data_IF_634890683777
#
_entry.id   IF_634890683777
#
_cell.length_a   1.000
_cell.length_b   1.000
_cell.length_c   1.000
_cell.angle_alpha   90.00
_cell.angle_beta   90.00
_cell.angle_gamma   90.00
#
_symmetry.space_group_name_H-M   'P 1'
#
loop_
_entity.id
_entity.type
_entity.pdbx_description
1 polymer ?
#
# COMPACT_ATOMS: atom_id res chain seq x y z
N UNK A 1 -48.59 -11.47 -68.08
CA UNK A 1 -47.33 -12.56 -67.59
C UNK A 1 -46.80 -12.69 -66.17
N UNK A 2 -47.64 -13.07 -65.49
CA UNK A 2 -47.72 -14.09 -64.73
C UNK A 2 -46.76 -14.22 -63.81
N UNK A 3 -46.93 -14.80 -62.74
CA UNK A 3 -46.26 -15.66 -61.69
C UNK A 3 -45.87 -14.81 -60.43
N UNK A 4 -46.78 -14.54 -59.05
CA UNK A 4 -47.55 -15.48 -58.19
C UNK A 4 -46.16 -16.33 -57.66
N UNK A 5 -46.10 -15.80 -56.46
CA UNK A 5 -45.68 -16.90 -55.15
C UNK A 5 -46.00 -16.14 -53.68
N UNK A 6 -47.00 -15.63 -53.19
CA UNK A 6 -47.70 -16.85 -51.83
C UNK A 6 -46.95 -16.66 -50.45
N UNK A 7 -47.75 -15.90 -49.70
CA UNK A 7 -47.58 -16.50 -48.30
C UNK A 7 -46.35 -16.54 -47.36
N UNK A 8 -46.23 -15.70 -46.31
CA UNK A 8 -46.90 -16.36 -44.74
C UNK A 8 -46.81 -15.22 -43.91
N UNK A 9 -47.50 -14.96 -43.25
CA UNK A 9 -47.67 -14.41 -42.01
C UNK A 9 -45.76 -14.12 -40.91
N UNK A 10 -46.34 -12.70 -40.18
CA UNK A 10 -46.27 -12.74 -38.51
C UNK A 10 -45.56 -14.19 -37.78
N UNK A 11 -44.38 -13.90 -37.83
CA UNK A 11 -44.26 -14.32 -35.70
C UNK A 11 -43.89 -13.52 -34.94
N UNK A 12 -44.28 -13.17 -33.90
CA UNK A 12 -44.02 -12.36 -32.70
C UNK A 12 -43.03 -12.45 -32.26
N UNK A 13 -41.60 -12.31 -32.14
CA UNK A 13 -41.05 -12.04 -30.73
C UNK A 13 -41.26 -10.75 -30.17
N UNK A 14 -41.62 -10.88 -28.88
CA UNK A 14 -42.16 -10.07 -27.44
C UNK A 14 -40.69 -9.92 -26.43
N UNK A 15 -40.24 -8.94 -26.51
CA UNK A 15 -39.31 -8.01 -25.29
C UNK A 15 -38.26 -9.00 -23.92
N UNK A 16 -37.32 -8.57 -23.82
CA UNK A 16 -37.68 -7.52 -23.39
C UNK A 16 -36.58 -6.44 -23.19
N UNK A 17 -36.71 -4.90 -22.63
CA UNK A 17 -36.27 -4.09 -22.31
C UNK A 17 -35.03 -4.44 -21.06
N UNK A 18 -33.54 -3.99 -21.52
CA UNK A 18 -32.51 -4.18 -20.99
C UNK A 18 -32.23 -2.58 -20.62
N UNK A 19 -32.56 -2.19 -19.48
CA UNK A 19 -32.52 -0.70 -19.26
C UNK A 19 -30.90 -0.91 -18.61
N UNK A 20 -30.38 -1.07 -19.02
CA UNK A 20 -28.22 -1.10 -18.82
C UNK A 20 -28.34 0.22 -18.16
N UNK A 21 -28.57 0.39 -16.93
CA UNK A 21 -28.17 1.24 -15.70
C UNK A 21 -27.10 2.07 -16.16
N UNK A 22 -27.94 3.29 -15.77
CA UNK A 22 -27.12 4.24 -15.60
C UNK A 22 -26.01 3.80 -14.06
N UNK A 23 -24.96 3.63 -14.89
CA UNK A 23 -23.64 3.53 -13.89
C UNK A 23 -23.89 5.01 -13.36
N UNK A 24 -24.08 5.14 -11.90
CA UNK A 24 -24.05 5.87 -11.12
C UNK A 24 -23.19 6.81 -10.79
N UNK A 25 -22.46 8.08 -11.92
CA UNK A 25 -20.98 8.42 -11.50
C UNK A 25 -20.27 8.33 -10.27
N UNK A 26 -20.31 7.12 -10.09
CA UNK A 26 -18.74 6.28 -8.97
C UNK A 26 -17.83 7.36 -8.78
N UNK A 27 -17.52 7.98 -7.67
CA UNK A 27 -16.14 8.63 -7.67
C UNK A 27 -14.81 7.91 -7.49
N UNK A 28 -14.01 7.98 -8.69
CA UNK A 28 -12.60 7.65 -8.59
C UNK A 28 -12.35 6.97 -7.79
N UNK A 29 -12.29 5.70 -7.36
CA UNK A 29 -10.99 4.76 -6.60
C UNK A 29 -10.02 4.68 -7.21
N UNK A 30 -9.54 5.24 -6.39
CA UNK A 30 -7.81 5.46 -6.12
C UNK A 30 -7.24 4.94 -5.34
N UNK A 31 -7.60 3.81 -4.85
CA UNK A 31 -6.62 2.73 -4.28
C UNK A 31 -7.68 1.58 -4.27
N UNK A 32 -6.65 0.24 -4.18
CA UNK A 32 -7.45 -1.12 -4.35
C UNK A 32 -8.06 -1.59 -3.32
N UNK A 33 -9.46 -0.45 -2.93
CA UNK A 33 -10.31 -1.10 -2.10
C UNK A 33 -11.62 -0.35 -2.74
N UNK A 34 -12.61 -0.79 -2.75
CA UNK A 34 -13.71 -0.26 -2.88
C UNK A 34 -14.27 0.32 -1.36
N UNK A 35 -15.39 1.27 -1.14
CA UNK A 35 -16.10 2.07 -0.67
C UNK A 35 -16.61 0.89 0.63
N UNK A 36 -17.36 -0.33 0.37
CA UNK A 36 -18.26 -1.53 0.78
C UNK A 36 -16.91 -2.37 1.70
N UNK A 37 -15.59 -2.61 1.40
CA UNK A 37 -14.49 -2.98 1.68
C UNK A 37 -13.96 -2.40 2.24
N UNK A 38 -13.88 -1.38 2.90
CA UNK A 38 -13.31 -0.74 3.66
C UNK A 38 -14.34 -0.35 5.02
N UNK A 39 -15.56 -0.27 4.80
CA UNK A 39 -17.08 -0.39 5.71
C UNK A 39 -16.83 -1.70 6.42
N UNK A 40 -16.69 -2.85 5.79
CA UNK A 40 -16.55 -4.00 6.47
C UNK A 40 -15.29 -4.36 7.39
N UNK A 41 -14.33 -3.81 6.88
CA UNK A 41 -13.01 -4.21 7.40
C UNK A 41 -12.89 -2.65 8.63
N UNK A 42 -13.67 -1.71 8.28
CA UNK A 42 -13.26 -0.77 9.60
C UNK A 42 -14.86 -0.42 10.33
N UNK A 43 -15.36 -1.66 10.87
CA UNK A 43 -17.00 -1.19 11.01
C UNK A 43 -17.26 0.00 12.11
N UNK A 44 -16.34 0.34 13.07
CA UNK A 44 -16.02 1.19 13.66
C UNK A 44 -15.90 2.60 13.38
N UNK A 45 -15.40 2.92 12.18
CA UNK A 45 -15.55 3.90 11.65
C UNK A 45 -16.43 4.69 11.12
N UNK A 46 -16.37 6.15 11.20
CA UNK A 46 -17.80 6.76 10.27
C UNK A 46 -17.70 7.06 9.55
N UNK A 47 -19.05 6.32 8.51
CA UNK A 47 -19.08 6.07 7.15
C UNK A 47 -18.45 7.10 6.03
N UNK A 48 -18.51 8.02 6.12
CA UNK A 48 -17.19 9.13 5.37
C UNK A 48 -15.88 8.58 5.39
N UNK A 49 -15.07 8.11 6.10
CA UNK A 49 -13.98 7.43 6.39
C UNK A 49 -13.83 6.88 5.06
N UNK A 50 -14.08 6.00 4.74
CA UNK A 50 -14.11 4.89 4.03
C UNK A 50 -14.25 5.28 2.35
N UNK A 51 -15.53 6.53 2.13
CA UNK A 51 -15.56 6.96 1.22
C UNK A 51 -14.52 8.75 0.77
N UNK A 52 -13.66 9.11 1.84
CA UNK A 52 -12.77 10.02 1.72
C UNK A 52 -11.48 8.89 1.21
N UNK A 53 -10.91 7.60 1.66
CA UNK A 53 -10.28 6.93 1.87
C UNK A 53 -9.80 6.26 0.28
N UNK A 54 -11.03 5.81 -0.06
CA UNK A 54 -10.92 5.27 -1.35
C UNK A 54 -10.57 6.21 -2.56
N UNK A 55 -10.64 7.67 -2.35
CA UNK A 55 -10.18 8.59 -3.37
C UNK A 55 -8.59 9.33 -2.97
N UNK A 56 -8.21 8.09 -2.12
CA UNK A 56 -6.74 8.31 -2.31
C UNK A 56 -6.37 9.47 -0.80
N UNK A 57 -7.21 10.28 0.05
CA UNK A 57 -7.14 11.50 0.79
C UNK A 57 -6.14 11.35 2.12
N UNK A 58 -5.93 9.97 2.32
CA UNK A 58 -5.03 9.32 3.38
C UNK A 58 -4.05 9.49 2.90
N UNK A 59 -3.53 9.41 1.78
CA UNK A 59 -1.74 9.75 1.52
C UNK A 59 -1.13 11.31 1.68
N UNK A 60 -0.11 11.11 1.95
CA UNK A 60 0.69 12.88 1.89
C UNK A 60 0.81 13.36 3.06
N UNK A 61 1.17 14.67 3.11
CA UNK A 61 1.35 15.46 4.22
C UNK A 61 0.57 16.39 4.50
N UNK A 62 -0.69 16.81 3.36
CA UNK A 62 -1.83 17.75 3.69
C UNK A 62 -2.49 17.67 4.86
N UNK A 63 -3.06 18.94 6.15
CA UNK A 63 -3.56 18.80 6.89
C UNK A 63 -5.06 17.93 7.02
N UNK A 64 -5.66 17.76 5.95
CA UNK A 64 -6.49 16.99 5.32
C UNK A 64 -6.37 15.61 5.92
N UNK A 65 -5.20 14.97 4.73
CA UNK A 65 -4.40 13.73 5.18
C UNK A 65 -4.16 13.38 6.23
N UNK A 66 -3.69 14.12 7.56
CA UNK A 66 -3.58 14.38 8.64
C UNK A 66 -4.40 14.04 9.70
N UNK A 67 -5.54 14.73 9.29
CA UNK A 67 -6.68 14.72 9.84
C UNK A 67 -7.57 13.25 9.78
N UNK A 68 -7.46 13.04 8.41
CA UNK A 68 -8.26 11.61 8.08
C UNK A 68 -7.24 10.61 8.66
N UNK A 69 -6.14 10.61 8.70
CA UNK A 69 -4.79 9.65 9.68
C UNK A 69 -5.48 9.36 10.95
N UNK A 70 -6.24 10.73 11.75
CA UNK A 70 -6.53 10.31 13.04
C UNK A 70 -7.41 10.22 13.11
N UNK A 71 -8.51 10.60 12.36
CA UNK A 71 -9.75 10.13 12.52
C UNK A 71 -10.57 9.36 11.99
N UNK A 72 -9.99 8.64 10.99
CA UNK A 72 -10.31 6.77 10.36
C UNK A 72 -8.93 6.20 10.27
N UNK A 73 -7.92 5.85 11.29
CA UNK A 73 -6.49 5.15 11.31
C UNK A 73 -7.24 3.81 10.89
N UNK A 74 -7.81 3.04 11.03
CA UNK A 74 -8.35 1.72 10.44
C UNK A 74 -8.61 1.89 9.07
N UNK A 75 -9.45 2.73 8.58
CA UNK A 75 -9.01 2.37 6.81
C UNK A 75 -8.34 3.31 6.63
N UNK A 76 -7.09 3.99 6.86
CA UNK A 76 -5.92 4.36 6.43
C UNK A 76 -4.54 3.51 6.78
N UNK A 77 -5.06 2.57 7.80
CA UNK A 77 -3.91 2.09 8.31
C UNK A 77 -4.11 0.39 6.85
N UNK A 78 -5.10 0.22 6.81
CA UNK A 78 -5.26 -0.79 5.70
C UNK A 78 -5.06 -0.40 4.12
N UNK A 79 -5.56 0.55 4.07
CA UNK A 79 -4.84 0.92 2.49
C UNK A 79 -3.44 1.30 2.65
N UNK A 80 -2.57 1.81 3.28
CA UNK A 80 -1.04 2.04 3.55
C UNK A 80 -0.67 0.75 3.66
N UNK A 81 -1.21 -0.05 4.31
CA UNK A 81 -0.72 -1.94 4.71
C UNK A 81 -0.69 -2.51 3.13
N UNK A 82 -1.86 -2.34 2.82
CA UNK A 82 -2.18 -3.04 1.43
C UNK A 82 -1.04 -2.16 0.22
N UNK A 83 -0.38 -1.12 0.40
CA UNK A 83 0.23 -0.46 -0.64
C UNK A 83 2.05 -1.12 -0.08
N UNK A 84 2.21 -1.32 1.24
CA UNK A 84 3.51 -1.52 0.96
C UNK A 84 3.60 -3.13 0.63
N UNK A 85 2.65 -3.85 1.29
CA UNK A 85 2.55 -5.58 0.78
C UNK A 85 2.39 -4.97 -0.84
N UNK A 86 1.91 -4.70 -1.63
CA UNK A 86 1.87 -4.80 -3.18
C UNK A 86 3.02 -4.70 -3.29
N UNK A 87 3.92 -4.00 -2.88
CA UNK A 87 5.24 -3.47 -3.20
C UNK A 87 6.89 -4.81 -2.94
N UNK A 88 6.29 -5.38 -1.42
CA UNK A 88 6.86 -6.08 -1.33
C UNK A 88 6.78 -7.32 -1.82
N UNK A 89 5.43 -7.86 -2.52
CA UNK A 89 4.89 -9.12 -3.21
C UNK A 89 5.49 -9.14 -5.12
N UNK A 90 5.69 -7.56 -5.03
CA UNK A 90 6.14 -7.78 -6.43
C UNK A 90 7.41 -7.45 -6.92
N UNK A 91 8.56 -6.90 -6.00
CA UNK A 91 9.52 -7.03 -5.81
C UNK A 91 11.09 -7.81 -4.49
N UNK A 92 10.12 -8.19 -4.22
CA UNK A 92 10.76 -9.29 -3.06
C UNK A 92 11.07 -10.54 -3.58
N UNK A 93 12.44 -11.12 -2.64
CA UNK A 93 12.87 -12.53 -3.11
C UNK A 93 11.47 -13.71 -2.90
N UNK A 94 12.13 -15.07 -3.25
CA UNK A 94 11.19 -16.31 -2.97
C UNK A 94 10.80 -16.00 -1.49
N UNK A 95 11.88 -16.12 -0.53
CA UNK A 95 11.49 -15.71 1.08
C UNK A 95 10.54 -14.95 1.42
N UNK A 96 10.23 -13.47 0.70
CA UNK A 96 9.62 -12.61 0.84
C UNK A 96 8.32 -13.30 1.30
N UNK A 97 7.19 -14.47 0.83
CA UNK A 97 6.03 -14.47 1.10
C UNK A 97 5.72 -15.23 2.44
N UNK A 98 7.40 -15.54 3.06
CA UNK A 98 7.19 -15.80 4.55
C UNK A 98 7.21 -14.54 5.11
N UNK A 99 8.29 -13.58 4.45
CA UNK A 99 8.07 -12.62 5.80
C UNK A 99 7.11 -10.87 5.35
N UNK A 100 6.14 -11.30 4.46
CA UNK A 100 5.19 -10.82 4.25
C UNK A 100 4.33 -9.72 5.49
N UNK A 101 4.11 -10.88 6.45
CA UNK A 101 3.98 -9.95 7.81
C UNK A 101 4.36 -8.57 8.06
N UNK A 102 5.77 -8.82 7.69
CA UNK A 102 6.68 -7.30 8.51
C UNK A 102 6.58 -6.39 7.39
N UNK A 103 5.72 -6.57 5.99
CA UNK A 103 5.82 -5.50 5.03
C UNK A 103 4.54 -5.04 5.72
N UNK A 104 4.90 -4.19 7.02
CA UNK A 104 4.02 -3.09 7.34
C UNK A 104 4.73 -2.14 8.02
N UNK A 105 4.11 -0.91 8.14
CA UNK A 105 4.30 0.18 8.95
C UNK A 105 4.01 0.16 10.19
N UNK A 106 3.09 -0.64 10.57
CA UNK A 106 3.06 -0.50 12.31
C UNK A 106 3.75 -2.03 12.66
N UNK A 107 5.05 -2.65 12.30
CA UNK A 107 5.48 -3.50 13.38
C UNK A 107 6.19 -2.88 14.65
N UNK A 108 6.00 -4.02 15.75
CA UNK A 108 6.36 -3.59 16.46
C UNK A 108 7.79 -4.28 16.94
N UNK A 109 8.65 -3.41 18.04
CA UNK A 109 10.04 -3.51 18.41
C UNK A 109 9.76 -4.98 18.28
N UNK A 110 8.80 -5.92 19.05
CA UNK A 110 9.01 -7.25 19.77
C UNK A 110 8.90 -7.73 18.03
N UNK A 111 7.91 -7.76 16.78
CA UNK A 111 8.16 -8.41 16.14
C UNK A 111 9.55 -8.53 15.49
N UNK A 112 10.27 -7.25 15.09
CA UNK A 112 11.33 -6.64 14.12
C UNK A 112 12.59 -7.36 14.91
N UNK A 113 12.63 -7.52 16.39
CA UNK A 113 13.59 -8.06 17.07
C UNK A 113 13.48 -9.21 17.65
N UNK A 114 12.31 -10.28 17.15
CA UNK A 114 11.92 -11.28 17.33
C UNK A 114 12.44 -12.46 16.41
N UNK A 115 11.94 -14.07 16.71
CA UNK A 115 12.02 -14.79 15.62
C UNK A 115 11.82 -14.53 14.35
N UNK A 116 10.43 -13.78 13.58
CA UNK A 116 10.69 -13.28 12.50
C UNK A 116 11.45 -12.19 12.03
N UNK A 117 11.55 -11.36 12.88
CA UNK A 117 12.30 -10.32 12.14
C UNK A 117 13.64 -11.18 11.67
N UNK A 118 14.19 -11.98 12.73
CA UNK A 118 15.70 -12.54 12.28
C UNK A 118 15.41 -13.52 11.57
N UNK A 119 14.61 -14.09 11.05
CA UNK A 119 14.30 -15.02 9.89
C UNK A 119 13.89 -14.09 8.17
N UNK A 120 13.75 -13.28 8.59
CA UNK A 120 13.53 -12.22 7.99
C UNK A 120 14.42 -10.98 7.37
N UNK A 121 15.35 -11.16 8.05
CA UNK A 121 16.35 -9.96 7.83
C UNK A 121 16.96 -10.49 6.30
N UNK A 122 17.16 -11.22 5.43
CA UNK A 122 17.17 -11.16 4.05
C UNK A 122 16.17 -10.04 3.08
N UNK A 123 15.27 -9.87 4.17
CA UNK A 123 14.33 -8.67 3.18
C UNK A 123 14.39 -7.63 3.70
N UNK A 124 14.95 -7.45 4.50
CA UNK A 124 14.85 -6.00 5.08
C UNK A 124 15.51 -4.63 4.34
N UNK A 125 15.90 -4.77 3.78
CA UNK A 125 16.07 -4.03 2.41
C UNK A 125 15.38 -4.05 1.20
N UNK A 126 14.58 -4.46 1.01
CA UNK A 126 13.16 -4.69 0.17
C UNK A 126 12.00 -4.01 1.12
N UNK A 127 11.96 -4.21 2.04
CA UNK A 127 11.44 -4.36 3.41
C UNK A 127 11.19 -2.38 3.38
N UNK A 128 12.68 -1.87 3.57
CA UNK A 128 13.14 -0.21 3.45
C UNK A 128 12.62 0.41 2.58
N UNK A 129 13.00 -0.27 0.81
CA UNK A 129 12.85 -0.08 0.01
C UNK A 129 11.30 0.69 -0.43
N UNK A 130 10.40 -0.68 0.09
CA UNK A 130 8.87 -0.33 -0.30
C UNK A 130 8.40 0.27 0.95
N UNK A 131 8.64 0.74 2.36
CA UNK A 131 8.47 1.79 3.14
C UNK A 131 8.62 2.88 2.69
N UNK A 132 9.91 3.36 2.40
CA UNK A 132 10.20 4.15 1.60
C UNK A 132 8.87 5.01 0.43
N UNK A 133 8.68 3.95 -0.21
CA UNK A 133 8.25 4.21 -1.48
C UNK A 133 8.72 4.87 -2.92
N UNK A 134 10.52 4.42 -2.65
CA UNK A 134 10.98 5.14 -3.39
C UNK A 134 11.29 6.99 -3.31
N UNK A 135 10.87 7.28 -2.00
CA UNK A 135 10.85 8.56 -2.31
C UNK A 135 12.01 8.89 -0.91
N UNK A 136 12.57 9.84 -0.85
CA UNK A 136 13.56 10.25 0.37
C UNK A 136 12.70 11.55 1.20
N UNK A 137 12.79 10.34 2.64
CA UNK A 137 12.23 11.09 3.85
C UNK A 137 13.12 11.71 4.43
N UNK A 138 14.77 11.78 4.17
CA UNK A 138 15.51 12.49 5.07
C UNK A 138 15.31 13.78 5.54
N UNK A 139 15.30 14.63 4.71
CA UNK A 139 14.69 15.76 6.14
C UNK A 139 13.41 15.88 6.79
N UNK A 140 12.38 15.28 6.59
CA UNK A 140 11.26 14.88 7.46
C UNK A 140 12.36 14.22 8.77
N UNK A 141 12.74 13.25 8.67
CA UNK A 141 13.43 12.56 9.79
C UNK A 141 14.53 13.18 10.74
N UNK A 142 15.37 14.38 9.86
CA UNK A 142 16.18 15.11 10.64
C UNK A 142 15.45 15.95 11.19
N UNK A 143 14.46 16.20 11.27
CA UNK A 143 13.50 17.33 11.80
C UNK A 143 12.93 16.73 12.83
N UNK A 144 12.89 15.21 12.72
CA UNK A 144 12.08 14.62 14.00
C UNK A 144 13.30 13.82 14.83
N UNK A 145 14.28 14.21 14.70
CA UNK A 145 15.60 13.50 15.58
C UNK A 145 16.42 12.20 15.44
N UNK A 146 15.69 12.12 13.93
CA UNK A 146 16.46 10.37 13.51
C UNK A 146 17.83 10.74 13.72
N UNK A 147 18.80 9.99 14.23
CA UNK A 147 20.10 10.12 14.36
C UNK A 147 20.75 10.01 13.11
N UNK A 148 21.85 10.39 12.21
CA UNK A 148 22.54 10.20 11.38
C UNK A 148 22.59 9.06 10.54
N UNK A 149 23.26 8.48 11.54
CA UNK A 149 23.73 7.23 11.18
C UNK A 149 22.25 5.83 10.78
N UNK A 150 20.84 6.15 10.81
CA UNK A 150 19.97 5.94 10.68
C UNK A 150 18.58 6.61 9.49
N UNK A 151 19.26 7.75 9.04
CA UNK A 151 19.21 8.10 7.59
C UNK A 151 18.79 7.19 6.76
N UNK A 152 19.47 6.06 6.59
CA UNK A 152 19.49 5.26 5.07
C UNK A 152 18.19 4.66 5.72
N UNK A 153 17.21 4.56 6.36
CA UNK A 153 16.26 4.01 7.06
C UNK A 153 15.29 5.36 6.02
N UNK A 154 15.61 6.48 6.28
CA UNK A 154 14.86 7.55 5.54
C UNK A 154 14.23 7.65 4.68
N UNK A 155 15.72 7.10 4.08
CA UNK A 155 15.64 6.16 2.45
C UNK A 155 14.79 5.63 1.71
N UNK A 156 15.40 4.56 2.04
CA UNK A 156 14.67 3.14 1.82
C UNK A 156 15.94 2.61 1.52
N UNK A 157 16.85 3.29 1.45
CA UNK A 157 18.36 2.68 1.11
C UNK A 157 19.04 1.92 2.17
N UNK A 158 18.91 0.78 2.49
CA UNK A 158 19.09 -0.27 3.74
C UNK A 158 20.41 -1.30 2.99
N UNK A 159 21.31 -1.24 2.58
CA UNK A 159 21.46 -2.60 1.76
C UNK A 159 22.01 -3.38 3.30
N UNK A 160 21.53 -4.77 3.07
CA UNK A 160 21.91 -5.83 4.37
C UNK A 160 22.38 -6.79 3.55
N UNK A 161 23.30 -6.99 3.41
CA UNK A 161 24.38 -7.82 2.45
C UNK A 161 25.02 -9.31 3.10
N UNK A 162 24.62 -9.09 4.43
CA UNK A 162 25.14 -10.01 5.43
C UNK A 162 24.63 -9.79 7.34
N UNK A 163 25.08 -10.59 7.93
CA UNK A 163 24.21 -10.83 9.03
C UNK A 163 24.97 -9.86 10.05
N UNK A 164 26.17 -8.93 9.33
CA UNK A 164 26.69 -8.23 10.65
C UNK A 164 26.02 -6.70 10.05
N UNK A 165 25.36 -6.51 9.18
CA UNK A 165 24.13 -5.57 9.00
C UNK A 165 23.40 -4.92 9.72
N UNK A 166 23.32 -6.15 10.37
CA UNK A 166 22.22 -6.06 11.61
C UNK A 166 22.14 -5.43 12.60
N UNK A 167 23.25 -5.41 13.07
CA UNK A 167 23.92 -5.30 14.07
C UNK A 167 23.79 -3.59 13.98
N UNK A 168 24.56 -3.00 12.65
CA UNK A 168 24.56 -1.73 12.35
C UNK A 168 23.12 -1.22 12.97
N UNK A 169 22.05 -1.67 12.35
CA UNK A 169 20.73 -1.17 12.12
C UNK A 169 19.61 -1.34 13.37
N UNK A 170 20.14 -2.43 14.06
CA UNK A 170 19.39 -2.26 15.97
C UNK A 170 19.38 -1.42 16.49
N UNK A 171 20.82 -0.30 16.96
CA UNK A 171 19.73 0.78 17.40
C UNK A 171 19.02 1.96 16.72
N UNK A 172 18.84 1.76 15.39
CA UNK A 172 17.54 2.56 14.50
C UNK A 172 16.47 2.22 14.77
N UNK A 173 15.93 0.81 15.66
CA UNK A 173 14.44 0.02 16.01
C UNK A 173 13.71 1.64 16.41
N UNK A 174 14.34 1.90 17.67
CA UNK A 174 13.85 2.75 18.24
C UNK A 174 13.47 4.06 17.76
N UNK A 175 13.64 4.50 16.54
CA UNK A 175 13.21 5.49 15.94
C UNK A 175 12.08 5.00 14.70
N UNK A 176 11.80 3.47 14.84
CA UNK A 176 10.41 3.02 13.54
C UNK A 176 9.65 4.23 13.61
N UNK A 177 8.89 4.39 14.81
CA UNK A 177 8.10 5.43 14.76
C UNK A 177 7.88 6.66 13.61
N UNK A 178 8.95 7.32 14.22
CA UNK A 178 9.48 8.59 13.24
C UNK A 178 9.60 8.59 12.10
N UNK A 179 10.70 7.14 11.43
CA UNK A 179 10.47 6.78 10.36
C UNK A 179 9.51 6.57 9.55
N UNK A 180 8.77 5.48 9.97
CA UNK A 180 7.54 5.13 9.10
C UNK A 180 5.89 6.27 9.30
N UNK A 181 6.33 7.20 10.27
CA UNK A 181 5.39 8.54 10.37
C UNK A 181 5.99 9.27 8.73
N UNK A 182 7.30 9.22 8.52
CA UNK A 182 7.81 10.48 7.57
C UNK A 182 7.72 9.53 5.98
N UNK A 183 7.84 8.37 5.81
CA UNK A 183 7.57 7.43 5.19
C UNK A 183 6.16 7.75 4.72
N UNK A 184 5.42 7.63 5.34
CA UNK A 184 3.92 7.70 5.34
C UNK A 184 3.36 9.65 4.69
N UNK A 185 4.25 10.41 5.35
CA UNK A 185 4.08 11.90 4.92
C UNK A 185 4.24 11.93 3.07
N UNK A 186 5.09 11.56 2.77
CA UNK A 186 5.94 11.30 1.27
C UNK A 186 4.90 10.32 0.61
N UNK A 187 3.78 9.53 1.21
CA UNK A 187 3.23 8.79 -0.51
C UNK A 187 2.61 9.80 -1.07
N UNK A 188 2.72 9.42 -2.13
CA UNK A 188 1.64 10.06 -3.44
C UNK A 188 0.34 9.50 -3.66
N UNK A 189 -0.55 9.88 -4.40
CA UNK A 189 -1.87 8.96 -4.63
C UNK A 189 -1.56 7.63 -5.13
N UNK A 190 -0.40 7.66 -6.26
CA UNK A 190 0.25 6.43 -7.26
C UNK A 190 0.97 5.98 -6.29
N UNK A 191 1.29 4.35 -6.41
CA UNK A 191 2.44 3.86 -5.88
C UNK A 191 3.82 4.88 -6.97
N UNK A 192 5.02 4.66 -6.18
CA UNK A 192 6.08 5.28 -6.46
C UNK A 192 7.40 4.55 -6.92
N UNK A 193 6.98 2.97 -6.29
CA UNK A 193 8.38 2.36 -6.52
C UNK A 193 8.44 1.77 -7.94
N UNK A 194 10.08 1.17 -7.93
CA UNK A 194 9.93 0.52 -9.35
C UNK A 194 9.43 -1.16 -9.16
N UNK A 195 8.94 -1.11 -10.12
CA UNK A 195 8.76 -2.99 -10.66
C UNK A 195 9.57 -3.81 -10.59
N UNK A 196 10.67 -3.53 -11.25
CA UNK A 196 12.05 -4.04 -11.62
C UNK A 196 13.00 -3.78 -11.04
N UNK A 197 12.93 -3.38 -9.81
CA UNK A 197 13.92 -2.85 -8.75
C UNK A 197 14.53 -3.94 -8.10
N UNK A 198 15.75 -4.19 -8.21
CA UNK A 198 16.17 -5.54 -7.24
C UNK A 198 16.85 -4.92 -6.17
N UNK A 199 17.33 -5.72 -4.80
CA UNK A 199 18.35 -5.20 -3.99
C UNK A 199 19.68 -5.62 -4.32
N UNK A 200 20.50 -4.30 -3.83
CA UNK A 200 21.72 -3.94 -4.46
C UNK A 200 23.09 -5.34 -4.01
N UNK A 201 22.59 -6.32 -3.25
CA UNK A 201 24.00 -7.44 -2.69
C UNK A 201 22.84 -8.59 -2.82
N UNK A 202 23.26 -9.72 -3.04
CA UNK A 202 22.87 -11.05 -2.44
C UNK A 202 23.55 -11.31 -1.26
N UNK A 203 22.37 -12.01 -0.33
CA UNK A 203 22.99 -12.49 0.96
C UNK A 203 23.73 -13.68 0.61
N UNK A 204 24.70 -13.67 1.04
CA UNK A 204 25.63 -14.47 1.13
C UNK A 204 25.68 -15.53 2.50
#
# INVERSE_FOLDING_TARGET
>A
MNNIFIFSCILLIILPTTIESLKSVRGTELTDFTVEQLRQLCPNEHKFCAEKIVEGKCFGNSKKAQELKRKCPCSCNNVHHKRIQNCCKTIGKEEMEFCLPLCAYNNTLSELGGGLGIKCVSQLTTWAYCAADANDATTCCKEKGVPNECLSFCKGDVPTCDLQSIFNYKPCLKNMGHITECHKQMLGIKPNFDPEWEAPCEWE
#
